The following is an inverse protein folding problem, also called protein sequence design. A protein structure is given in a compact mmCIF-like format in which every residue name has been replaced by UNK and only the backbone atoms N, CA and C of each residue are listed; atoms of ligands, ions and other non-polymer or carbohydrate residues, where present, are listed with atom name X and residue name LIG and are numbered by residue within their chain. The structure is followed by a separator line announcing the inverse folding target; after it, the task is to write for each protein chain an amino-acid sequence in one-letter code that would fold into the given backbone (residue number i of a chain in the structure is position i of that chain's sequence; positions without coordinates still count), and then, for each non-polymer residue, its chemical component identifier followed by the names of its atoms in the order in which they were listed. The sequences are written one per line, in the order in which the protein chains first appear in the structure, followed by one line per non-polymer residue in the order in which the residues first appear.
data_IF_732892720097
#
_entry.id   IF_732892720097
#
_cell.length_a   1.000
_cell.length_b   1.000
_cell.length_c   1.000
_cell.angle_alpha   90.00
_cell.angle_beta   90.00
_cell.angle_gamma   90.00
#
_symmetry.space_group_name_H-M   'P 1'
#
loop_
_entity.id
_entity.type
_entity.pdbx_description
1 polymer ?
#
# COMPACT_ATOMS: atom_id res chain seq x y z
N UNK A 1 -39.88 -1.59 7.88
CA UNK A 1 -38.43 -2.77 7.87
C UNK A 1 -37.17 -2.20 8.35
N UNK A 2 -37.13 -2.10 9.57
CA UNK A 2 -36.12 -2.09 10.27
C UNK A 2 -35.13 -2.55 9.69
N UNK A 3 -33.81 -1.95 9.40
CA UNK A 3 -32.83 -2.52 9.22
C UNK A 3 -31.59 -2.79 10.63
N UNK A 4 -31.61 -3.49 10.80
CA UNK A 4 -30.31 -3.56 12.09
C UNK A 4 -28.87 -3.75 11.68
N UNK A 5 -28.41 -2.07 11.75
CA UNK A 5 -27.46 -2.25 12.08
C UNK A 5 -26.67 -3.41 12.49
N UNK A 6 -26.31 -4.49 12.45
CA UNK A 6 -24.77 -5.01 13.38
C UNK A 6 -23.53 -4.18 13.30
N UNK A 7 -23.12 -3.93 14.20
CA UNK A 7 -22.08 -3.55 14.28
C UNK A 7 -21.03 -4.50 14.48
N UNK A 8 -20.03 -4.79 13.50
CA UNK A 8 -18.76 -5.55 13.66
C UNK A 8 -18.06 -5.07 14.41
N UNK A 9 -17.75 -5.60 15.71
CA UNK A 9 -16.59 -5.44 16.67
C UNK A 9 -15.28 -6.39 16.14
N UNK A 10 -14.28 -5.85 15.11
CA UNK A 10 -13.44 -6.15 15.27
C UNK A 10 -12.36 -6.06 16.52
N UNK A 11 -12.17 -6.74 17.41
CA UNK A 11 -10.86 -6.54 18.43
C UNK A 11 -9.67 -7.08 17.83
N UNK A 12 -8.69 -5.98 16.89
CA UNK A 12 -7.59 -6.03 17.05
C UNK A 12 -6.83 -6.04 18.42
N UNK A 13 -5.70 -7.57 18.61
CA UNK A 13 -4.90 -7.21 19.61
C UNK A 13 -3.63 -6.73 18.93
N UNK A 14 -2.87 -5.78 18.65
CA UNK A 14 -1.66 -5.37 18.54
C UNK A 14 -0.66 -5.41 19.12
N UNK A 15 -0.11 -6.37 19.46
CA UNK A 15 0.71 -6.73 20.92
C UNK A 15 2.11 -6.75 20.26
N UNK A 16 2.84 -5.31 20.75
CA UNK A 16 4.48 -5.62 20.50
C UNK A 16 5.21 -5.92 21.58
N UNK A 17 5.49 -7.45 21.27
CA UNK A 17 6.43 -8.27 22.30
C UNK A 17 7.84 -7.86 22.25
N UNK A 18 8.08 -6.71 23.01
CA UNK A 18 9.69 -5.99 23.79
C UNK A 18 10.50 -7.10 24.50
N UNK A 19 11.36 -7.67 24.31
CA UNK A 19 12.46 -8.27 25.22
C UNK A 19 13.23 -6.87 25.90
N UNK A 20 12.68 -6.57 26.68
CA UNK A 20 14.13 -5.00 27.08
C UNK A 20 14.76 -5.97 28.25
N UNK A 21 15.93 -5.68 28.04
CA UNK A 21 16.97 -5.18 29.24
C UNK A 21 17.75 -4.10 28.96
N UNK A 22 17.13 -3.24 30.22
CA UNK A 22 17.66 -2.08 30.78
C UNK A 22 18.77 -1.12 29.83
N UNK A 23 17.71 0.02 29.68
CA UNK A 23 18.04 1.30 30.14
C UNK A 23 17.38 2.17 28.97
N UNK A 24 16.44 3.25 29.48
CA UNK A 24 16.07 3.98 28.40
C UNK A 24 15.41 3.34 27.16
N UNK A 25 14.25 2.81 27.64
CA UNK A 25 13.22 2.50 25.98
C UNK A 25 12.31 4.19 25.47
N UNK A 26 13.39 4.45 24.48
CA UNK A 26 12.35 5.07 23.75
C UNK A 26 12.02 4.32 22.84
N UNK A 27 10.83 3.87 22.77
CA UNK A 27 10.00 2.92 21.99
C UNK A 27 9.91 3.16 20.78
N UNK A 28 11.12 2.66 20.52
CA UNK A 28 10.77 2.75 18.54
C UNK A 28 10.10 1.18 18.26
N UNK A 29 9.04 0.85 17.54
CA UNK A 29 8.01 0.67 17.03
C UNK A 29 9.12 -0.50 16.17
N UNK A 30 9.95 -1.48 16.25
CA UNK A 30 11.01 -2.17 15.69
C UNK A 30 12.39 -2.35 16.26
N UNK A 31 12.93 -3.26 16.55
CA UNK A 31 13.90 -4.05 17.05
C UNK A 31 15.11 -3.24 16.06
N UNK A 32 15.58 -2.60 16.61
CA UNK A 32 16.86 -2.02 15.61
C UNK A 32 18.07 -2.04 16.31
N UNK A 33 18.91 -2.61 15.58
CA UNK A 33 20.05 -2.82 15.69
C UNK A 33 21.07 -2.18 14.78
N UNK A 34 21.83 -1.15 15.46
CA UNK A 34 22.56 -0.31 14.08
C UNK A 34 24.10 -0.54 14.90
N UNK A 35 25.05 -0.70 13.90
CA UNK A 35 26.31 -1.39 13.68
C UNK A 35 27.27 -0.04 13.07
N UNK A 36 28.27 0.29 13.49
CA UNK A 36 29.10 1.67 12.49
C UNK A 36 28.68 3.00 13.12
N UNK A 37 29.31 3.65 12.52
CA UNK A 37 28.91 5.19 12.77
C UNK A 37 28.43 5.82 11.41
N UNK A 38 27.60 6.88 11.57
CA UNK A 38 26.65 7.16 10.34
C UNK A 38 28.10 8.16 9.12
N UNK A 39 28.99 8.45 9.92
CA UNK A 39 30.02 9.09 8.32
C UNK A 39 30.38 7.96 7.79
N UNK A 40 30.87 6.70 8.52
CA UNK A 40 31.64 5.56 8.13
C UNK A 40 30.32 4.63 7.07
N UNK A 41 30.63 2.99 7.23
CA UNK A 41 29.37 2.49 7.06
C UNK A 41 28.71 2.15 8.00
N UNK A 42 27.36 2.34 8.47
CA UNK A 42 26.46 2.00 9.21
C UNK A 42 25.13 0.85 8.73
N UNK A 43 25.18 -0.11 9.37
CA UNK A 43 23.62 -1.08 9.26
C UNK A 43 22.85 -1.06 10.23
N UNK A 44 21.83 -0.99 9.85
CA UNK A 44 20.86 -0.93 10.65
C UNK A 44 19.80 -2.43 10.68
N UNK A 45 19.74 -3.34 11.65
CA UNK A 45 18.77 -4.36 11.45
C UNK A 45 17.15 -3.74 12.16
N UNK A 46 16.45 -3.78 11.02
CA UNK A 46 14.93 -3.59 11.88
C UNK A 46 13.99 -4.41 11.55
N UNK A 47 14.17 -5.15 12.48
CA UNK A 47 12.55 -6.62 12.98
C UNK A 47 10.89 -5.93 13.29
N UNK A 48 10.00 -6.60 12.65
CA UNK A 48 8.70 -6.71 13.06
C UNK A 48 8.17 -8.09 12.72
N UNK A 49 7.37 -7.76 14.12
CA UNK A 49 6.26 -9.18 14.05
C UNK A 49 4.97 -8.48 14.38
N UNK A 50 4.04 -8.52 13.64
CA UNK A 50 2.34 -8.25 13.91
C UNK A 50 1.93 -9.45 13.86
N UNK A 51 1.40 -9.77 15.41
CA UNK A 51 0.53 -10.57 15.58
C UNK A 51 -1.33 -10.16 15.38
N UNK A 52 -2.46 -10.82 14.76
CA UNK A 52 -3.59 -10.57 14.27
C UNK A 52 -4.57 -11.11 14.82
N UNK A 53 -5.41 -10.64 16.15
CA UNK A 53 -6.37 -11.74 16.42
C UNK A 53 -7.90 -10.65 16.40
N UNK A 54 -9.11 -11.82 15.19
CA UNK A 54 -10.15 -11.36 15.20
C UNK A 54 -11.23 -12.64 15.68
N UNK A 55 -12.25 -11.90 16.22
CA UNK A 55 -13.81 -12.43 16.25
C UNK A 55 -14.44 -12.01 15.70
N UNK A 56 -15.21 -12.69 14.90
CA UNK A 56 -16.47 -12.29 13.80
C UNK A 56 -17.27 -12.54 14.99
N UNK A 57 -18.77 -12.42 15.19
CA UNK A 57 -20.29 -12.38 15.29
C UNK A 57 -20.55 -13.48 14.42
N UNK A 58 -21.24 -14.23 14.51
CA UNK A 58 -22.19 -14.82 13.66
C UNK A 58 -23.72 -13.96 13.58
N UNK A 59 -23.20 -13.26 12.34
CA UNK A 59 -24.39 -13.12 11.75
C UNK A 59 -25.40 -14.26 11.32
N UNK A 60 -26.79 -13.48 11.17
CA UNK A 60 -28.02 -14.89 10.54
C UNK A 60 -27.75 -15.05 9.42
N UNK A 61 -27.13 -16.09 8.75
CA UNK A 61 -26.51 -16.73 7.67
C UNK A 61 -27.42 -16.96 6.74
N UNK A 62 -28.80 -17.29 7.05
CA UNK A 62 -29.25 -17.88 5.65
C UNK A 62 -29.59 -16.80 4.58
N UNK A 63 -29.49 -15.44 4.32
CA UNK A 63 -29.30 -14.60 3.24
C UNK A 63 -27.90 -14.15 2.57
N UNK A 64 -27.00 -14.43 2.67
CA UNK A 64 -25.79 -14.13 2.66
C UNK A 64 -24.69 -15.19 1.88
N UNK A 65 -24.58 -15.37 0.75
CA UNK A 65 -24.02 -16.65 0.20
C UNK A 65 -22.79 -16.05 -0.91
N UNK A 66 -21.90 -16.74 -0.77
CA UNK A 66 -20.69 -16.60 -1.69
C UNK A 66 -20.65 -17.89 -2.86
N UNK A 67 -20.38 -16.88 -3.41
CA UNK A 67 -20.44 -17.70 -4.64
C UNK A 67 -18.35 -18.27 -4.64
N UNK A 68 -18.46 -19.65 -4.93
CA UNK A 68 -17.40 -20.80 -4.98
C UNK A 68 -16.94 -20.85 -6.48
N UNK A 69 -17.58 -21.05 -7.24
CA UNK A 69 -17.57 -21.58 -8.64
C UNK A 69 -18.99 -21.12 -9.18
N UNK A 70 -19.25 -21.26 -10.93
CA UNK A 70 -20.42 -20.87 -11.69
C UNK A 70 -21.51 -21.63 -11.29
N UNK A 71 -22.32 -21.06 -10.54
CA UNK A 71 -23.76 -21.67 -10.00
C UNK A 71 -23.42 -22.03 -8.80
N UNK A 72 -22.49 -22.00 -7.84
CA UNK A 72 -22.32 -22.70 -6.87
C UNK A 72 -22.27 -21.76 -5.83
N UNK A 73 -22.99 -21.68 -4.75
CA UNK A 73 -22.75 -20.80 -3.78
C UNK A 73 -22.81 -21.69 -2.55
N UNK A 74 -22.08 -20.98 -1.30
CA UNK A 74 -21.55 -21.40 -0.08
C UNK A 74 -22.45 -20.46 0.83
N UNK A 75 -22.77 -20.87 1.67
CA UNK A 75 -23.03 -19.59 3.32
C UNK A 75 -22.23 -18.83 3.13
N UNK A 76 -22.09 -17.64 3.49
CA UNK A 76 -20.79 -16.67 3.78
C UNK A 76 -20.45 -16.69 5.14
N UNK A 77 -19.08 -17.10 5.97
CA UNK A 77 -18.63 -17.65 7.30
C UNK A 77 -17.65 -16.52 7.04
N UNK A 78 -17.15 -15.48 7.72
CA UNK A 78 -15.86 -15.07 8.10
C UNK A 78 -15.09 -16.26 9.49
N UNK A 79 -13.77 -16.59 8.72
CA UNK A 79 -13.10 -17.39 10.13
C UNK A 79 -12.43 -16.45 11.47
N UNK A 80 -12.74 -16.74 12.81
CA UNK A 80 -12.40 -16.34 13.36
C UNK A 80 -11.31 -16.95 14.34
N UNK A 81 -9.96 -16.29 14.71
CA UNK A 81 -8.89 -17.03 14.74
C UNK A 81 -7.90 -15.74 15.25
N UNK A 82 -6.43 -16.25 15.27
CA UNK A 82 -5.26 -15.80 15.48
C UNK A 82 -4.14 -15.94 14.67
N UNK A 83 -3.30 -14.67 13.57
CA UNK A 83 -2.46 -15.05 12.45
C UNK A 83 -1.28 -14.12 12.50
N UNK A 84 -0.14 -14.69 12.40
CA UNK A 84 0.95 -13.90 12.26
C UNK A 84 0.86 -13.16 10.79
N UNK A 85 0.59 -11.48 10.65
CA UNK A 85 0.14 -11.15 9.29
C UNK A 85 1.55 -10.38 8.79
N UNK A 86 2.42 -9.83 9.81
CA UNK A 86 3.82 -9.49 9.50
C UNK A 86 4.94 -10.10 9.83
N UNK A 87 6.33 -10.61 9.72
CA UNK A 87 7.27 -11.22 9.90
C UNK A 87 8.64 -10.93 9.14
N UNK A 88 8.73 -9.67 9.73
CA UNK A 88 9.33 -8.79 8.71
C UNK A 88 11.39 -8.83 9.48
N UNK A 89 12.13 -8.70 8.67
CA UNK A 89 13.67 -8.34 8.59
C UNK A 89 14.04 -7.59 7.78
N UNK A 90 14.53 -6.26 7.71
CA UNK A 90 15.48 -5.75 7.05
C UNK A 90 16.56 -5.00 7.44
N UNK A 91 17.60 -4.99 6.50
CA UNK A 91 18.58 -4.40 6.68
C UNK A 91 18.70 -2.85 5.43
N UNK A 92 19.19 -2.35 6.52
CA UNK A 92 19.41 -0.40 6.03
C UNK A 92 20.26 -0.46 6.04
N UNK A 93 21.46 -0.65 5.09
CA UNK A 93 23.12 -0.02 4.75
C UNK A 93 22.75 1.86 4.27
N UNK A 94 23.89 2.50 5.43
CA UNK A 94 24.21 3.49 4.94
C UNK A 94 25.74 4.07 5.04
N UNK A 95 25.75 4.77 3.66
CA UNK A 95 27.33 4.98 3.42
C UNK A 95 27.36 6.08 2.89
N UNK A 96 27.80 7.24 3.84
CA UNK A 96 27.67 9.07 3.11
C UNK A 96 26.34 9.18 2.11
N UNK A 97 26.32 9.57 1.14
CA UNK A 97 25.45 10.24 0.65
C UNK A 97 24.60 8.63 -0.09
N UNK A 98 25.05 7.46 0.31
CA UNK A 98 23.92 5.95 -0.17
C UNK A 98 23.51 5.74 1.24
N UNK A 99 22.16 5.00 0.55
CA UNK A 99 21.30 4.37 1.09
C UNK A 99 20.94 3.25 0.94
N UNK A 100 20.36 1.84 1.53
CA UNK A 100 19.84 0.73 0.94
C UNK A 100 18.71 0.20 1.85
N UNK A 101 17.85 -0.62 1.41
CA UNK A 101 17.15 -1.30 1.88
C UNK A 101 17.02 -3.01 1.69
N UNK A 102 17.24 -3.77 2.28
CA UNK A 102 16.65 -5.03 1.71
C UNK A 102 15.52 -5.63 2.71
N UNK A 103 14.47 -5.67 2.62
CA UNK A 103 13.69 -5.80 3.62
C UNK A 103 12.57 -7.18 2.91
N UNK A 104 12.39 -8.55 4.00
CA UNK A 104 11.79 -9.79 3.63
C UNK A 104 10.99 -9.98 4.71
N UNK A 105 9.88 -10.24 4.52
CA UNK A 105 8.35 -10.76 5.14
C UNK A 105 8.68 -12.51 4.64
N UNK A 106 8.20 -12.97 6.28
CA UNK A 106 8.32 -14.62 6.14
C UNK A 106 6.90 -14.72 6.87
N UNK A 107 5.77 -13.99 6.58
CA UNK A 107 4.61 -14.82 7.19
C UNK A 107 3.70 -15.36 6.46
N UNK A 108 3.05 -16.06 6.75
CA UNK A 108 1.65 -16.84 5.88
C UNK A 108 2.90 -18.08 5.23
N UNK A 109 3.70 -18.77 5.97
CA UNK A 109 4.59 -19.57 5.28
C UNK A 109 5.32 -19.50 4.21
N UNK A 110 5.84 -18.65 3.95
CA UNK A 110 6.54 -17.84 2.30
C UNK A 110 7.06 -16.45 3.03
N UNK A 111 8.63 -17.28 2.16
CA UNK A 111 9.41 -15.94 2.25
C UNK A 111 8.85 -14.98 1.01
N UNK A 112 8.82 -13.59 1.04
CA UNK A 112 8.42 -12.66 0.05
C UNK A 112 9.24 -11.78 0.34
N UNK A 113 10.20 -10.58 -1.08
CA UNK A 113 11.07 -9.72 -0.61
C UNK A 113 9.89 -8.66 -0.57
N UNK A 114 10.24 -7.64 0.79
CA UNK A 114 9.03 -6.57 0.64
C UNK A 114 9.56 -5.05 -0.36
N UNK A 115 11.10 -5.05 -0.28
CA UNK A 115 11.93 -3.86 -0.21
C UNK A 115 12.76 -4.77 -0.89
N UNK A 116 13.80 -4.13 -1.83
CA UNK A 116 15.12 -4.22 -2.14
C UNK A 116 15.73 -3.07 -3.45
N UNK A 117 16.37 -2.06 -2.54
CA UNK A 117 16.70 -0.92 -3.09
C UNK A 117 18.01 -0.35 -2.77
N UNK A 118 18.56 0.83 -3.51
CA UNK A 118 19.39 1.26 -2.97
C UNK A 118 19.52 3.00 -3.53
N UNK A 119 19.52 3.77 -2.49
CA UNK A 119 19.21 5.34 -2.96
C UNK A 119 20.67 6.12 -2.73
N UNK A 120 20.39 7.19 -3.53
CA UNK A 120 21.55 8.27 -3.82
C UNK A 120 21.14 9.36 -3.46
N UNK A 121 21.26 10.00 -2.10
CA UNK A 121 20.95 11.69 -1.79
C UNK A 121 21.72 12.19 -2.90
N UNK A 122 21.65 13.13 -3.69
CA UNK A 122 22.28 14.12 -4.77
C UNK A 122 21.91 14.86 -4.19
N UNK A 123 21.27 15.58 -3.46
CA UNK A 123 20.79 16.80 -1.82
C UNK A 123 20.35 16.28 -0.93
N UNK A 124 20.74 17.48 -0.02
CA UNK A 124 19.90 17.30 1.65
C UNK A 124 18.48 17.10 1.35
N UNK A 125 17.82 17.41 0.03
CA UNK A 125 16.50 17.05 -0.10
C UNK A 125 16.16 16.64 -1.54
N UNK A 126 16.49 15.64 -1.97
CA UNK A 126 16.63 15.02 -3.17
C UNK A 126 17.00 13.66 -3.04
N UNK A 127 17.02 12.76 -3.76
CA UNK A 127 17.00 10.92 -3.56
C UNK A 127 16.89 10.50 -4.82
N UNK A 128 17.77 9.63 -5.95
CA UNK A 128 17.45 8.59 -6.56
C UNK A 128 17.54 7.56 -6.12
N UNK A 129 16.30 6.37 -6.48
CA UNK A 129 16.56 5.54 -5.86
C UNK A 129 16.09 4.27 -7.11
N UNK A 130 17.06 3.22 -6.84
CA UNK A 130 17.27 2.29 -7.90
C UNK A 130 16.85 1.19 -6.98
N UNK A 131 15.66 0.14 -8.13
CA UNK A 131 15.71 -1.11 -7.13
C UNK A 131 14.22 -1.73 -7.19
N UNK A 132 13.57 -2.72 -6.38
CA UNK A 132 12.40 -2.77 -6.46
C UNK A 132 12.00 -2.15 -5.08
N UNK A 133 11.00 -1.45 -5.54
CA UNK A 133 10.27 -0.56 -4.15
C UNK A 133 8.92 0.38 -4.44
N UNK A 134 8.41 0.83 -3.63
CA UNK A 134 6.50 0.95 -3.69
C UNK A 134 6.59 2.23 -4.78
N UNK A 135 6.13 2.16 -5.81
CA UNK A 135 5.58 3.39 -6.62
C UNK A 135 5.31 4.41 -6.05
N UNK A 136 5.53 5.65 -6.29
CA UNK A 136 4.83 7.24 -5.61
C UNK A 136 3.82 7.06 -6.09
N UNK A 137 2.82 6.22 -5.12
CA UNK A 137 1.21 6.64 -5.37
C UNK A 137 0.47 6.51 -3.93
N UNK A 138 -0.68 7.18 -4.13
CA UNK A 138 -1.29 7.46 -2.21
C UNK A 138 -0.85 7.87 -1.74
N UNK A 139 -1.38 8.39 -0.50
CA UNK A 139 -0.31 8.23 1.02
C UNK A 139 -0.67 6.80 1.75
N UNK A 140 -1.71 6.50 1.66
CA UNK A 140 -2.52 5.35 2.28
C UNK A 140 -1.17 4.42 2.10
N UNK A 141 -1.14 4.02 0.87
CA UNK A 141 -0.11 2.90 0.48
C UNK A 141 1.48 2.98 0.59
N UNK A 142 1.82 3.99 0.29
CA UNK A 142 3.12 4.84 0.78
C UNK A 142 3.28 5.16 2.55
N UNK A 143 1.98 4.84 3.14
CA UNK A 143 2.52 4.77 4.74
C UNK A 143 2.58 3.60 5.15
N UNK A 144 3.90 3.00 6.03
CA UNK A 144 4.09 2.00 6.46
C UNK A 144 3.22 1.52 8.04
N UNK A 145 2.95 -0.06 7.21
CA UNK A 145 1.35 -0.26 7.65
C UNK A 145 1.69 -0.42 9.61
N UNK A 146 3.03 -0.40 10.09
CA UNK A 146 3.01 -0.02 11.17
C UNK A 146 2.42 1.27 11.53
N UNK A 147 2.04 2.37 10.83
CA UNK A 147 1.66 3.94 11.02
C UNK A 147 0.47 4.00 11.22
N UNK A 148 -0.10 3.29 10.28
CA UNK A 148 -1.65 3.03 10.37
C UNK A 148 -2.25 2.99 11.70
N UNK A 149 -3.83 3.54 11.37
CA UNK A 149 -4.55 3.10 12.93
C UNK A 149 -5.71 1.68 12.71
N UNK A 150 -5.39 1.70 11.88
CA UNK A 150 -5.95 -0.08 11.44
C UNK A 150 -5.07 -1.14 11.07
N UNK A 151 -5.34 -2.06 11.10
CA UNK A 151 -4.68 -2.95 10.23
C UNK A 151 -4.74 -3.08 9.01
N UNK A 152 -3.74 -3.33 8.23
CA UNK A 152 -3.49 -2.89 6.90
C UNK A 152 -3.96 -1.67 6.20
N UNK A 153 -4.07 -1.88 4.72
CA UNK A 153 -4.52 -0.76 4.24
C UNK A 153 -5.71 -0.50 3.70
N UNK A 154 -6.25 0.59 3.79
CA UNK A 154 -7.89 0.70 3.32
C UNK A 154 -8.49 -0.25 2.34
N UNK A 155 -9.58 -0.63 2.39
CA UNK A 155 -9.70 -1.65 1.54
C UNK A 155 -10.13 -1.29 -0.02
N UNK A 156 -10.44 -0.07 0.04
CA UNK A 156 -10.22 0.85 -1.58
C UNK A 156 -8.82 0.67 -1.84
N UNK A 157 -7.93 0.31 -1.36
CA UNK A 157 -6.53 0.47 -1.77
C UNK A 157 -6.65 -0.88 -2.99
N UNK A 158 -7.23 -1.51 -3.28
CA UNK A 158 -7.03 -2.30 -4.22
C UNK A 158 -7.63 -1.75 -5.53
N UNK A 159 -7.61 -0.33 -5.62
CA UNK A 159 -7.82 0.17 -7.02
C UNK A 159 -6.39 0.68 -7.05
N UNK A 160 -5.48 0.62 -6.94
CA UNK A 160 -3.86 0.58 -7.17
C UNK A 160 -3.48 -0.82 -7.28
N UNK A 161 -3.25 -1.33 -8.16
CA UNK A 161 -2.88 -2.66 -8.60
C UNK A 161 -1.30 -2.84 -8.89
N UNK A 162 -0.41 -3.13 -8.22
CA UNK A 162 0.70 -3.35 -8.08
C UNK A 162 1.50 -2.25 -7.94
N UNK A 163 1.86 -2.21 -6.47
CA UNK A 163 2.23 -1.15 -5.99
C UNK A 163 3.61 -1.64 -6.02
N UNK A 164 4.43 -2.62 -6.07
CA UNK A 164 6.04 -2.34 -6.27
C UNK A 164 6.44 -3.37 -7.15
N UNK A 165 7.59 -1.93 -7.89
CA UNK A 165 8.16 -2.56 -9.46
C UNK A 165 9.83 -2.54 -9.07
N UNK A 166 10.38 -3.14 -9.78
CA UNK A 166 11.60 -2.95 -10.56
C UNK A 166 11.73 -1.23 -10.80
N UNK A 167 12.37 -0.81 -10.56
CA UNK A 167 12.37 0.81 -11.32
C UNK A 167 13.51 1.98 -10.62
N UNK A 168 13.31 3.44 -11.21
CA UNK A 168 14.02 4.36 -11.09
C UNK A 168 12.99 5.18 -10.58
N UNK A 169 13.46 6.37 -9.39
CA UNK A 169 12.76 7.36 -8.95
C UNK A 169 13.19 8.02 -8.54
N UNK A 170 13.18 9.30 -8.56
CA UNK A 170 13.59 10.44 -8.78
C UNK A 170 12.07 10.80 -7.33
N UNK A 171 12.98 11.68 -6.06
CA UNK A 171 11.84 12.43 -5.10
C UNK A 171 13.18 13.98 -4.96
N UNK A 172 12.38 14.87 -4.95
CA UNK A 172 12.36 16.24 -4.36
C UNK A 172 11.37 16.61 -3.46
N UNK A 173 11.73 17.32 -2.66
CA UNK A 173 11.19 18.25 -1.65
C UNK A 173 11.81 19.83 -1.13
N UNK A 174 10.72 20.48 -0.96
CA UNK A 174 10.89 21.62 -0.57
C UNK A 174 10.83 22.31 0.67
N UNK A 175 10.40 23.31 1.30
CA UNK A 175 10.12 23.81 2.43
C UNK A 175 8.24 23.37 2.34
N UNK A 176 7.47 23.71 1.60
CA UNK A 176 5.86 23.48 1.46
C UNK A 176 5.75 22.62 0.33
N UNK A 177 6.65 21.64 -0.34
CA UNK A 177 6.12 20.93 -1.14
C UNK A 177 6.86 19.43 -1.57
N UNK A 178 6.53 18.25 -1.79
CA UNK A 178 7.59 17.16 -2.59
C UNK A 178 6.56 16.84 -3.86
N UNK A 179 7.95 15.78 -4.12
CA UNK A 179 8.17 15.37 -5.57
C UNK A 179 8.31 14.10 -5.44
N UNK A 180 7.43 12.75 -6.03
CA UNK A 180 8.72 11.84 -6.86
C UNK A 180 7.98 11.34 -7.61
N UNK A 181 8.93 10.77 -8.86
CA UNK A 181 8.30 10.46 -9.90
C UNK A 181 8.95 9.23 -10.46
N UNK A 182 8.71 8.73 -11.03
CA UNK A 182 9.93 7.44 -11.69
C UNK A 182 9.16 6.52 -12.60
N UNK A 183 10.02 5.49 -12.85
CA UNK A 183 10.09 4.82 -14.60
C UNK A 183 10.16 3.44 -13.73
N UNK A 184 8.95 2.17 -14.22
CA UNK A 184 9.21 0.93 -13.28
C UNK A 184 8.70 -0.61 -14.65
N UNK A 185 9.74 -0.89 -14.48
CA UNK A 185 9.25 -2.45 -14.87
C UNK A 185 8.34 -3.48 -14.32
N UNK A 186 8.12 -4.67 -14.21
CA UNK A 186 7.44 -5.69 -14.03
C UNK A 186 7.76 -5.46 -12.49
N UNK A 187 7.01 -6.63 -11.68
CA UNK A 187 7.07 -6.82 -10.12
C UNK A 187 8.17 -8.01 -10.31
N UNK A 188 8.72 -8.54 -8.98
CA UNK A 188 9.21 -9.60 -8.55
C UNK A 188 8.99 -10.44 -8.34
N UNK A 189 8.53 -11.60 -8.76
CA UNK A 189 8.05 -13.11 -8.72
C UNK A 189 7.06 -13.10 -8.92
N UNK A 190 6.48 -12.78 -10.02
CA UNK A 190 5.64 -12.54 -10.85
C UNK A 190 5.80 -14.11 -11.96
N UNK A 191 4.56 -14.15 -12.95
CA UNK A 191 4.69 -15.63 -13.57
C UNK A 191 6.26 -15.47 -14.75
N UNK A 192 7.03 -14.49 -14.82
CA UNK A 192 8.47 -14.56 -15.40
C UNK A 192 9.15 -15.36 -15.21
N UNK A 193 9.54 -16.22 -13.87
CA UNK A 193 9.85 -16.65 -13.13
C UNK A 193 9.84 -18.03 -13.46
N UNK A 194 8.45 -18.32 -13.91
CA UNK A 194 8.05 -19.93 -14.54
C UNK A 194 7.62 -19.81 -15.71
N UNK A 195 7.30 -18.67 -16.29
CA UNK A 195 6.64 -18.76 -17.75
C UNK A 195 8.03 -17.97 -18.82
N UNK A 196 8.80 -18.73 -19.43
CA UNK A 196 9.66 -18.78 -20.10
C UNK A 196 9.41 -17.43 -21.15
N UNK A 197 8.16 -17.00 -21.53
CA UNK A 197 8.18 -16.60 -22.31
C UNK A 197 6.77 -15.46 -21.80
N UNK A 198 7.20 -14.40 -21.47
CA UNK A 198 6.41 -13.31 -20.88
C UNK A 198 6.86 -11.69 -21.03
N UNK A 199 5.86 -10.36 -21.67
CA UNK A 199 6.61 -9.13 -21.71
C UNK A 199 6.55 -8.84 -20.76
N UNK A 200 7.70 -8.42 -19.95
CA UNK A 200 7.63 -7.22 -18.73
C UNK A 200 6.54 -6.38 -18.51
N UNK A 201 5.37 -6.25 -18.20
CA UNK A 201 4.97 -4.68 -18.26
C UNK A 201 5.52 -3.60 -17.30
N UNK A 202 5.80 -2.78 -18.18
CA UNK A 202 6.14 -1.42 -17.82
C UNK A 202 5.09 -0.01 -17.64
N UNK A 203 5.91 1.01 -16.55
CA UNK A 203 5.25 1.95 -16.30
C UNK A 203 5.47 3.43 -15.74
N UNK A 204 5.16 4.41 -15.54
CA UNK A 204 5.37 5.47 -15.18
C UNK A 204 4.35 6.19 -14.23
N UNK A 205 4.89 6.36 -13.19
CA UNK A 205 4.34 7.07 -11.23
C UNK A 205 4.98 8.40 -11.62
N UNK A 206 3.97 9.59 -10.87
CA UNK A 206 4.22 10.54 -9.90
C UNK A 206 3.35 10.70 -9.19
N UNK A 207 3.95 11.45 -7.78
CA UNK A 207 2.99 11.55 -6.72
C UNK A 207 3.52 13.25 -6.39
N UNK A 208 2.70 14.44 -6.11
CA UNK A 208 3.02 15.22 -5.81
C UNK A 208 1.84 15.96 -4.18
N UNK A 209 2.60 16.19 -3.59
CA UNK A 209 2.14 16.67 -2.78
C UNK A 209 2.48 18.47 -2.22
N UNK A 210 1.74 18.77 -1.30
CA UNK A 210 1.85 20.27 -1.09
C UNK A 210 1.76 20.39 0.46
N UNK A 211 2.18 21.31 0.93
CA UNK A 211 1.95 21.81 2.61
C UNK A 211 1.67 23.40 2.84
N UNK A 212 0.18 23.65 2.72
CA UNK A 212 -0.30 24.58 2.75
C UNK A 212 0.51 25.36 4.41
N UNK A 213 0.09 24.48 4.88
CA UNK A 213 0.01 24.42 6.83
C UNK A 213 1.08 23.65 6.94
N UNK A 214 2.21 23.87 7.48
CA UNK A 214 3.35 23.33 8.05
C UNK A 214 4.57 24.08 8.73
N UNK A 215 3.69 23.34 10.31
CA UNK A 215 3.97 24.12 11.71
C UNK A 215 4.32 22.70 12.27
N UNK A 216 5.22 23.14 13.80
CA UNK A 216 5.09 22.16 14.74
C UNK A 216 4.06 21.22 14.98
N UNK A 217 2.95 22.42 15.29
CA UNK A 217 1.72 21.77 15.80
C UNK A 217 0.71 21.60 14.99
N UNK A 218 0.82 21.72 13.79
CA UNK A 218 -0.20 21.47 12.37
C UNK A 218 0.41 21.35 11.38
N UNK A 219 -0.38 20.39 10.52
CA UNK A 219 -0.11 20.07 9.01
C UNK A 219 -1.04 19.73 8.43
N UNK A 220 -0.94 20.34 7.05
CA UNK A 220 -2.08 20.64 6.38
C UNK A 220 -1.40 19.77 5.21
N UNK A 221 -1.84 18.44 4.48
CA UNK A 221 -1.76 17.83 3.50
C UNK A 221 -2.28 18.25 2.67
N UNK A 222 -1.97 18.74 1.39
CA UNK A 222 -2.97 17.94 -0.09
C UNK A 222 -1.76 17.32 -1.36
N UNK A 223 -2.72 16.19 -1.78
CA UNK A 223 -1.93 15.41 -2.67
C UNK A 223 -2.53 15.17 -3.84
N UNK A 224 -1.67 14.90 -5.03
CA UNK A 224 -2.55 14.04 -5.71
C UNK A 224 -1.43 13.60 -6.97
N UNK A 225 -1.62 12.10 -7.23
CA UNK A 225 -1.21 11.20 -7.88
C UNK A 225 -1.75 10.77 -9.04
N UNK A 226 -0.69 10.02 -9.88
CA UNK A 226 -1.55 9.83 -10.95
C UNK A 226 0.05 8.21 -11.78
N UNK A 227 -0.30 7.55 -12.19
CA UNK A 227 0.65 6.61 -13.34
C UNK A 227 -0.40 6.06 -14.03
N UNK A 228 0.36 5.48 -14.88
CA UNK A 228 -0.33 4.50 -16.68
C UNK A 228 0.98 3.45 -16.56
N UNK A 229 0.56 2.18 -16.93
CA UNK A 229 1.08 1.27 -17.08
C UNK A 229 0.54 0.05 -17.76
N UNK A 230 1.54 -0.47 -18.95
CA UNK A 230 1.34 -2.18 -19.70
C UNK A 230 1.01 -2.45 -18.84
N UNK A 231 0.07 -3.70 -18.70
CA UNK A 231 0.75 -4.96 -18.01
C UNK A 231 1.20 -6.04 -18.44
N UNK A 232 1.66 -6.61 -17.67
CA UNK A 232 2.55 -7.89 -17.74
C UNK A 232 1.70 -8.69 -19.07
N UNK A 233 2.44 -8.90 -20.24
CA UNK A 233 1.51 -10.17 -21.16
C UNK A 233 2.05 -11.37 -21.35
N UNK A 234 1.27 -12.51 -21.37
CA UNK A 234 1.76 -13.85 -21.95
C UNK A 234 1.97 -14.29 -23.22
N UNK A 235 2.91 -15.18 -23.64
CA UNK A 235 2.95 -15.12 -25.05
C UNK A 235 1.23 -15.28 -26.14
N UNK A 236 0.56 -15.80 -25.20
CA UNK A 236 -1.18 -15.15 -26.32
C UNK A 236 -1.74 -13.81 -26.13
N UNK A 237 -0.80 -12.89 -25.81
CA UNK A 237 -0.58 -11.37 -25.99
C UNK A 237 -1.74 -10.86 -24.76
N UNK A 238 -2.46 -11.55 -24.43
CA UNK A 238 -3.88 -11.21 -23.43
C UNK A 238 -2.97 -10.63 -21.54
N UNK A 239 -2.77 -9.55 -22.19
CA UNK A 239 -3.31 -8.97 -20.60
C UNK A 239 -3.95 -9.09 -19.62
N UNK A 240 -3.65 -9.48 -18.41
CA UNK A 240 -4.73 -9.54 -17.63
C UNK A 240 -4.56 -8.48 -15.99
N UNK A 241 -5.74 -8.30 -15.43
CA UNK A 241 -5.86 -7.17 -14.50
C UNK A 241 -6.42 -7.51 -13.41
N UNK A 242 -6.21 -8.41 -12.07
CA UNK A 242 -6.61 -8.86 -11.52
C UNK A 242 -6.99 -7.56 -10.08
N UNK A 243 -8.70 -7.28 -10.07
CA UNK A 243 -8.53 -6.12 -8.32
C UNK A 243 -9.68 -6.85 -7.49
N UNK A 244 -8.93 -7.31 -6.27
CA UNK A 244 -9.29 -7.42 -4.92
C UNK A 244 -9.13 -7.12 -4.43
N UNK A 245 -10.45 -6.71 -2.96
CA UNK A 245 -10.48 -6.43 -1.71
C UNK A 245 -10.62 -7.32 -0.90
N UNK A 246 -9.59 -7.63 0.34
CA UNK A 246 -9.81 -8.42 1.38
C UNK A 246 -10.39 -7.16 2.37
N UNK A 247 -10.71 -7.98 3.38
CA UNK A 247 -10.68 -7.07 4.80
C UNK A 247 -9.93 -6.66 5.38
N UNK A 248 -9.72 -5.49 6.69
CA UNK A 248 -8.70 -5.28 7.19
C UNK A 248 -8.21 -6.10 7.97
N UNK A 249 -8.25 -7.45 8.10
CA UNK A 249 -8.22 -8.63 8.85
C UNK A 249 -7.21 -9.41 8.50
N UNK A 250 -6.22 -9.85 8.73
CA UNK A 250 -5.65 -10.77 8.18
C UNK A 250 -5.99 -11.81 8.40
N UNK A 251 -6.92 -11.92 9.69
CA UNK A 251 -7.54 -13.29 9.65
C UNK A 251 -8.25 -14.19 9.18
N UNK A 252 -9.09 -13.73 8.43
CA UNK A 252 -10.29 -13.71 7.72
C UNK A 252 -9.91 -13.27 6.12
N UNK A 253 -9.37 -13.60 5.24
CA UNK A 253 -8.97 -13.13 3.96
C UNK A 253 -9.48 -13.32 2.79
N UNK A 254 -10.66 -13.42 3.20
CA UNK A 254 -12.01 -13.40 1.97
C UNK A 254 -11.84 -11.53 0.67
N UNK A 255 -12.11 -12.33 0.24
CA UNK A 255 -11.85 -11.27 -1.11
C UNK A 255 -13.61 -10.29 -0.97
N UNK A 256 -13.46 -9.93 -0.60
CA UNK A 256 -15.42 -8.95 -0.98
C UNK A 256 -15.62 -8.44 -1.62
N UNK A 257 -14.79 -8.25 -2.56
CA UNK A 257 -14.81 -7.70 -4.05
C UNK A 257 -13.38 -8.57 -4.95
N UNK A 258 -13.81 -9.10 -6.21
CA UNK A 258 -12.76 -9.68 -6.65
C UNK A 258 -13.37 -9.82 -8.22
N UNK A 259 -12.65 -8.64 -9.17
CA UNK A 259 -12.49 -8.87 -10.43
C UNK A 259 -11.95 -9.27 -11.26
N UNK A 260 -11.32 -10.50 -11.94
CA UNK A 260 -10.66 -10.26 -13.27
C UNK A 260 -10.85 -10.23 -14.58
N UNK A 261 -10.11 -9.16 -14.95
CA UNK A 261 -10.45 -8.12 -16.41
C UNK A 261 -9.68 -8.37 -17.50
N UNK A 262 -9.92 -9.39 -18.37
CA UNK A 262 -8.93 -9.85 -19.16
C UNK A 262 -8.62 -8.56 -20.50
N UNK A 263 -7.66 -8.58 -21.31
CA UNK A 263 -7.20 -8.27 -22.29
C UNK A 263 -7.66 -6.94 -22.32
N UNK A 264 -6.27 -6.33 -21.33
CA UNK A 264 -5.91 -5.34 -20.63
C UNK A 264 -4.83 -4.40 -21.34
N UNK A 265 -5.08 -3.86 -21.57
CA UNK A 265 -3.98 -2.59 -22.87
C UNK A 265 -3.45 -1.99 -21.97
N UNK A 266 -3.66 -1.40 -21.09
CA UNK A 266 -3.05 -0.16 -19.99
C UNK A 266 -4.00 -0.11 -19.10
N UNK A 267 -3.53 0.44 -17.62
CA UNK A 267 -4.17 1.05 -16.95
C UNK A 267 -4.06 2.40 -16.22
N UNK A 268 -4.47 3.04 -15.98
CA UNK A 268 -4.09 4.29 -15.41
C UNK A 268 -4.51 4.62 -14.28
N UNK A 269 -3.64 5.31 -13.45
CA UNK A 269 -4.31 5.18 -11.62
C UNK A 269 -4.33 6.59 -11.45
N UNK A 270 -5.34 7.36 -10.79
CA UNK A 270 -5.12 8.25 -10.21
C UNK A 270 -5.56 8.19 -8.55
N UNK A 271 -4.93 9.34 -8.06
CA UNK A 271 -4.93 9.69 -6.49
C UNK A 271 -5.12 11.00 -5.75
N UNK A 272 -6.13 11.30 -5.45
CA UNK A 272 -6.28 12.81 -4.64
C UNK A 272 -6.22 12.40 -3.37
N UNK A 273 -5.70 13.06 -2.35
CA UNK A 273 -5.37 12.75 -0.87
C UNK A 273 -5.07 14.52 -0.16
N UNK A 274 -5.81 13.69 1.15
CA UNK A 274 -6.39 15.37 2.05
C UNK A 274 -5.70 14.55 3.04
N UNK A 275 -4.45 15.45 4.02
CA UNK A 275 -4.57 15.41 5.30
C UNK A 275 -4.12 16.23 6.32
N UNK A 276 -4.65 15.86 7.32
CA UNK A 276 -4.73 17.08 8.48
C UNK A 276 -4.56 16.52 9.83
N UNK A 277 -3.31 17.04 10.64
CA UNK A 277 -3.10 16.66 11.67
C UNK A 277 -3.04 18.33 12.52
N UNK A 278 -3.30 18.28 13.81
CA UNK A 278 -2.78 18.83 14.68
C UNK A 278 -2.41 17.98 15.92
N UNK A 279 -2.05 18.37 17.17
CA UNK A 279 -1.33 18.08 18.18
C UNK A 279 -2.18 16.50 18.85
N UNK A 280 -3.82 16.72 18.84
CA UNK A 280 -4.82 15.81 19.42
C UNK A 280 -5.09 14.72 18.10
N UNK A 281 -5.76 15.72 17.07
CA UNK A 281 -6.47 15.04 16.05
C UNK A 281 -5.58 14.80 14.83
N UNK A 282 -6.19 14.03 13.87
CA UNK A 282 -5.39 13.58 12.70
C UNK A 282 -6.99 12.92 11.83
N UNK A 283 -6.91 13.46 10.74
CA UNK A 283 -7.60 13.05 9.99
C UNK A 283 -7.20 12.77 8.49
N UNK A 284 -7.09 11.92 7.56
CA UNK A 284 -6.43 11.29 6.24
C UNK A 284 -8.14 11.31 5.17
N UNK A 285 -7.99 12.16 4.28
CA UNK A 285 -9.25 11.32 2.78
C UNK A 285 -8.27 11.10 2.05
N UNK A 286 -8.73 10.00 0.97
CA UNK A 286 -8.10 9.85 -0.43
C UNK A 286 -9.60 9.34 -1.27
N UNK A 287 -9.25 9.96 -2.45
CA UNK A 287 -10.18 9.32 -3.61
C UNK A 287 -9.17 8.91 -4.38
N UNK A 288 -9.20 7.45 -5.05
CA UNK A 288 -8.24 6.74 -6.38
C UNK A 288 -9.63 6.05 -7.26
N UNK A 289 -8.81 5.95 -7.88
CA UNK A 289 -9.93 6.01 -9.65
C UNK A 289 -8.78 4.97 -10.56
N UNK A 290 -9.10 3.91 -10.59
CA UNK A 290 -8.76 3.08 -11.76
C UNK A 290 -9.10 3.50 -13.58
N UNK A 291 -8.74 3.23 -14.22
CA UNK A 291 -9.08 3.21 -15.88
C UNK A 291 -8.53 2.18 -16.16
N UNK A 292 -9.17 1.41 -17.06
CA UNK A 292 -8.89 -0.11 -17.18
C UNK A 292 -8.92 -0.15 -19.14
N UNK A 293 -8.18 0.27 -19.96
CA UNK A 293 -8.28 0.11 -21.47
C UNK A 293 -8.20 -1.11 -21.45
N UNK A 294 -9.22 -1.84 -22.72
CA UNK A 294 -9.11 -3.21 -23.36
C UNK A 294 -8.91 -2.65 -24.72
N UNK A 295 -7.98 -3.82 -25.30
CA UNK A 295 -7.53 -4.11 -26.26
C UNK A 295 -8.57 -4.70 -27.11
N UNK A 296 -8.67 -4.03 -28.27
CA UNK A 296 -10.01 -4.72 -29.24
C UNK A 296 -10.13 -6.24 -29.29
N UNK A 297 -11.19 -6.46 -29.05
CA UNK A 297 -12.17 -7.56 -28.27
C UNK A 297 -13.43 -7.45 -27.69
N UNK A 298 -14.56 -8.52 -27.60
CA UNK A 298 -15.39 -8.98 -26.47
C UNK A 298 -15.29 -8.36 -25.21
N UNK A 299 -15.69 -7.39 -24.34
CA UNK A 299 -15.94 -7.02 -23.31
C UNK A 299 -16.72 -7.93 -22.62
N UNK A 300 -16.41 -7.93 -21.03
CA UNK A 300 -17.03 -8.89 -20.22
C UNK A 300 -18.38 -8.78 -19.71
N UNK A 301 -19.23 -9.74 -19.79
CA UNK A 301 -20.57 -9.27 -19.58
C UNK A 301 -20.80 -8.03 -18.55
N UNK A 302 -21.74 -7.26 -18.64
CA UNK A 302 -21.68 -6.16 -17.73
C UNK A 302 -20.81 -5.09 -17.21
N UNK A 303 -19.96 -4.93 -18.06
CA UNK A 303 -19.06 -3.52 -18.11
C UNK A 303 -19.61 -2.76 -18.81
N UNK A 304 -19.89 -1.49 -17.36
CA UNK A 304 -19.89 -0.21 -18.09
C UNK A 304 -18.64 0.16 -18.53
N UNK A 305 -18.87 1.28 -19.75
CA UNK A 305 -17.92 1.78 -20.46
C UNK A 305 -17.84 3.18 -20.22
N UNK A 306 -16.71 3.81 -20.14
CA UNK A 306 -16.75 4.88 -19.80
C UNK A 306 -15.59 5.54 -20.88
N UNK A 307 -15.84 6.87 -21.15
CA UNK A 307 -14.72 7.38 -22.17
C UNK A 307 -13.07 7.50 -21.22
N UNK A 308 -12.23 7.61 -20.85
CA UNK A 308 -11.00 7.93 -19.96
C UNK A 308 -10.67 9.19 -20.03
N UNK A 309 -9.97 9.38 -19.01
CA UNK A 309 -9.35 11.43 -19.12
C UNK A 309 -8.70 11.24 -20.32
N UNK A 310 -7.54 10.43 -20.69
CA UNK A 310 -6.46 10.64 -21.87
C UNK A 310 -7.42 9.61 -23.02
N UNK A 311 -8.07 10.66 -23.33
CA UNK A 311 -8.68 10.19 -24.76
C UNK A 311 -7.48 9.41 -25.63
N UNK A 312 -8.08 7.90 -25.72
CA UNK A 312 -8.17 6.99 -27.02
C UNK A 312 -8.95 6.57 -27.56
N UNK A 313 -9.35 5.74 -28.69
CA UNK A 313 -10.57 4.98 -29.00
C UNK A 313 -10.68 4.01 -28.60
N UNK A 314 -9.75 3.64 -27.61
CA UNK A 314 -9.78 2.48 -26.94
C UNK A 314 -11.28 2.22 -25.97
N UNK A 315 -11.85 1.52 -25.19
CA UNK A 315 -12.84 0.90 -24.03
C UNK A 315 -11.88 0.98 -22.98
N UNK A 316 -12.73 1.89 -22.35
CA UNK A 316 -12.29 2.14 -20.90
C UNK A 316 -13.62 1.14 -20.04
N UNK A 317 -13.24 0.80 -19.01
CA UNK A 317 -13.94 0.88 -17.33
C UNK A 317 -12.93 1.12 -16.55
N UNK A 318 -13.97 2.27 -15.83
CA UNK A 318 -13.43 3.11 -14.75
C UNK A 318 -13.71 2.68 -13.17
N UNK A 319 -13.18 2.01 -12.41
CA UNK A 319 -13.30 1.79 -10.59
C UNK A 319 -12.83 3.27 -9.93
N UNK A 320 -13.57 3.25 -9.40
CA UNK A 320 -13.35 4.95 -8.38
C UNK A 320 -14.27 3.99 -6.96
N UNK A 321 -12.94 4.81 -5.55
CA UNK A 321 -13.85 5.17 -4.64
C UNK A 321 -12.98 6.19 -3.62
N UNK A 322 -13.37 6.12 -2.35
CA UNK A 322 -12.50 6.87 -1.37
C UNK A 322 -12.89 6.38 -0.37
N UNK A 323 -12.12 6.87 0.60
CA UNK A 323 -11.92 6.53 2.48
C UNK A 323 -11.72 7.91 3.29
N UNK A 324 -12.28 7.70 4.48
CA UNK A 324 -12.01 8.63 5.40
C UNK A 324 -11.45 7.85 6.09
N UNK A 325 -10.98 8.50 7.27
CA UNK A 325 -10.00 7.94 8.26
C UNK A 325 -9.84 8.88 9.58
N UNK A 326 -10.21 8.64 10.82
CA UNK A 326 -9.81 10.03 11.72
C UNK A 326 -9.50 9.24 13.27
N UNK A 327 -8.07 10.16 13.76
CA UNK A 327 -7.90 9.67 14.75
C UNK A 327 -7.77 10.66 16.09
N UNK A 328 -8.72 10.30 17.45
CA UNK A 328 -7.99 11.68 18.72
C UNK A 328 -6.87 11.21 19.82
N UNK A 329 -5.79 11.42 19.41
CA UNK A 329 -4.97 11.07 20.99
C UNK A 329 -5.25 11.24 22.20
N UNK A 330 -6.23 10.59 23.18
CA UNK A 330 -6.29 10.93 24.04
C UNK A 330 -4.78 11.22 25.02
N UNK A 331 -3.70 10.99 25.01
CA UNK A 331 -2.43 10.54 25.73
C UNK A 331 -1.84 10.97 24.52
N UNK A 332 -0.41 11.71 24.76
CA UNK A 332 0.58 11.76 24.08
C UNK A 332 0.38 12.92 22.92
N UNK A 333 1.21 12.62 21.75
CA UNK A 333 1.31 13.67 20.86
C UNK A 333 0.50 12.80 19.29
N UNK A 334 -0.10 13.44 18.64
CA UNK A 334 -0.24 12.89 17.34
C UNK A 334 1.22 12.56 16.56
N UNK A 335 0.74 12.38 15.19
CA UNK A 335 1.42 11.52 14.23
C UNK A 335 2.52 12.81 13.97
N UNK A 336 3.66 12.35 13.41
CA UNK A 336 4.78 13.43 12.80
C UNK A 336 4.76 13.10 11.45
N UNK A 337 4.74 14.11 10.94
CA UNK A 337 5.00 14.22 9.52
C UNK A 337 6.68 14.14 8.64
N UNK A 338 6.40 13.13 8.37
CA UNK A 338 7.82 13.01 7.17
C UNK A 338 8.02 13.56 6.29
N UNK A 339 8.69 14.46 5.93
CA UNK A 339 9.02 14.88 4.91
C UNK A 339 9.85 14.63 3.84
N UNK A 340 10.63 13.47 3.78
CA UNK A 340 10.99 12.68 2.89
C UNK A 340 10.16 12.02 1.72
N UNK A 341 9.34 10.99 2.92
CA UNK A 341 8.02 10.33 1.75
C UNK A 341 6.67 11.15 1.88
N UNK A 342 6.47 12.27 2.59
CA UNK A 342 5.07 12.65 2.15
C UNK A 342 3.85 12.07 3.03
N UNK A 343 4.47 11.16 4.04
CA UNK A 343 3.84 10.22 4.52
C UNK A 343 3.74 10.75 6.45
N UNK A 344 2.89 10.29 7.36
CA UNK A 344 2.59 10.35 8.80
C UNK A 344 3.51 8.79 9.21
N UNK A 345 3.89 9.56 10.04
CA UNK A 345 4.33 8.33 11.00
C UNK A 345 3.78 8.33 12.46
N UNK A 346 3.52 7.42 13.22
CA UNK A 346 3.51 7.71 14.77
C UNK A 346 4.53 8.12 15.38
N UNK A 347 4.56 8.91 16.61
CA UNK A 347 5.31 9.25 17.21
C UNK A 347 5.05 8.26 18.12
N UNK A 348 6.64 7.99 18.69
CA UNK A 348 7.15 6.96 19.92
C UNK A 348 6.67 7.12 21.35
#
# INVERSE_FOLDING_TARGET
MQQKLHLLCTLTLTGILAFAETSELRAQTGLGLRLGQPEELSLTVDGRLTLESAAFLPVDRGQYRWQVGPGQYEPFRMTSGTTISQARIALVPRYKDWSGRFDVNFAGNKVSLADAYVSYSYSERGDITLGYFFDPISIGLNTATRHNSLPGAAPISFLAPFVRHMGISLTQWGGKYWLSAGISAGGIGGTLAEANHSDEGYGVAARFAYLPIYTEDQVLHLGVSASTRAPERTLDETGGLSLSAEGTSAVDRHGFIQTAIPNVQRYEFFGAEVAYRNTKFYALGEFLMTNVGHAKGPLPAGTTLSRGLFASPETYTTYHGGYLTASYMLRGEQRAYNRGSATFRNTA
#
